data_IF_958749186963
#
_entry.id   IF_958749186963
#
_cell.length_a   1.000
_cell.length_b   1.000
_cell.length_c   1.000
_cell.angle_alpha   90.00
_cell.angle_beta   90.00
_cell.angle_gamma   90.00
#
_symmetry.space_group_name_H-M   'P 1'
#
loop_
_entity.id
_entity.type
_entity.pdbx_description
1 polymer ?
#
# COMPACT_ATOMS: atom_id res chain seq x y z
N UNK A 1 30.26 8.78 3.10
CA UNK A 1 29.54 7.41 2.74
C UNK A 1 28.55 6.85 4.31
N UNK A 2 27.25 7.02 3.95
CA UNK A 2 26.32 6.41 4.92
C UNK A 2 26.49 4.65 5.73
N UNK A 3 26.78 4.78 6.56
CA UNK A 3 27.31 3.75 7.39
C UNK A 3 26.42 2.95 6.73
N UNK A 4 26.50 1.69 6.63
CA UNK A 4 25.54 0.46 5.86
C UNK A 4 24.81 0.37 6.90
N UNK A 5 23.51 0.56 7.45
CA UNK A 5 22.58 -0.25 8.67
C UNK A 5 22.75 -1.44 8.98
N UNK A 6 22.96 -2.06 9.98
CA UNK A 6 23.16 -3.37 9.96
C UNK A 6 22.17 -3.69 9.80
N UNK A 7 21.92 -5.09 9.30
CA UNK A 7 20.75 -5.99 9.05
C UNK A 7 19.52 -6.24 10.36
N UNK A 8 20.35 -6.06 11.82
CA UNK A 8 19.21 -6.01 12.64
C UNK A 8 19.24 -4.79 12.86
N UNK A 9 19.32 -3.34 12.69
CA UNK A 9 18.64 -2.72 12.73
C UNK A 9 17.30 -2.55 11.59
N UNK A 10 17.45 -2.83 10.62
CA UNK A 10 16.25 -2.85 9.47
C UNK A 10 15.41 -3.48 10.26
N UNK A 11 15.64 -4.99 10.56
CA UNK A 11 14.59 -6.12 11.27
C UNK A 11 14.09 -5.39 12.67
N UNK A 12 14.54 -4.67 13.35
CA UNK A 12 14.24 -3.69 14.64
C UNK A 12 12.71 -2.27 14.06
N UNK A 13 13.30 -2.00 12.57
CA UNK A 13 12.50 -1.16 12.55
C UNK A 13 10.92 -1.87 11.60
N UNK A 14 11.25 -2.92 11.08
CA UNK A 14 10.20 -3.46 10.51
C UNK A 14 8.97 -4.86 11.79
N UNK A 15 10.04 -4.76 12.77
CA UNK A 15 9.19 -5.31 14.23
C UNK A 15 8.42 -4.24 14.52
N UNK A 16 9.11 -3.03 14.78
CA UNK A 16 8.66 -2.06 15.68
C UNK A 16 6.97 -1.98 14.83
N UNK A 17 7.07 -1.49 13.31
CA UNK A 17 6.25 -1.13 12.41
C UNK A 17 4.72 -2.35 12.78
N UNK A 18 5.53 -3.55 12.34
CA UNK A 18 4.68 -4.72 12.78
C UNK A 18 3.78 -4.64 13.63
N UNK A 19 4.32 -4.38 15.14
CA UNK A 19 3.90 -4.46 16.39
C UNK A 19 2.96 -3.61 16.54
N UNK A 20 3.60 -2.25 16.13
CA UNK A 20 2.20 -1.21 15.91
C UNK A 20 1.37 -0.96 15.36
N UNK A 21 1.43 -1.98 13.92
CA UNK A 21 0.39 -2.54 13.35
C UNK A 21 -0.80 -3.77 13.89
N UNK A 22 -0.22 -4.75 14.62
CA UNK A 22 -0.63 -5.14 15.12
C UNK A 22 -1.80 -5.19 16.02
N UNK A 23 -0.73 -3.81 17.10
CA UNK A 23 -2.11 -2.93 17.80
C UNK A 23 -2.73 -2.50 17.19
N UNK A 24 -2.43 -1.69 16.33
CA UNK A 24 -3.66 -0.95 15.72
C UNK A 24 -4.44 -2.31 15.11
N UNK A 25 -4.96 -2.90 14.72
CA UNK A 25 -5.89 -3.88 14.12
C UNK A 25 -6.36 -4.88 15.37
N UNK A 26 -5.77 -5.15 16.40
CA UNK A 26 -5.97 -5.48 17.56
C UNK A 26 -7.54 -4.52 18.46
N UNK A 27 -7.25 -3.10 18.44
CA UNK A 27 -7.82 -1.99 18.88
C UNK A 27 -8.89 -1.83 18.20
N UNK A 28 -9.23 -2.12 16.71
CA UNK A 28 -9.90 -1.72 15.75
C UNK A 28 -10.97 -2.79 15.95
N UNK A 29 -10.17 -4.40 15.85
CA UNK A 29 -11.27 -5.61 15.87
C UNK A 29 -11.97 -5.19 17.29
N UNK A 30 -11.22 -5.50 18.50
CA UNK A 30 -12.74 -5.22 19.53
C UNK A 30 -13.08 -4.01 19.95
N UNK A 31 -12.73 -2.83 18.92
CA UNK A 31 -13.70 -1.43 18.97
C UNK A 31 -15.33 -2.20 17.56
N UNK A 32 -15.31 -2.56 16.41
CA UNK A 32 -16.13 -3.13 15.46
C UNK A 32 -15.23 -3.63 14.26
N UNK A 33 -15.52 -5.28 14.57
CA UNK A 33 -15.27 -6.06 13.39
C UNK A 33 -16.01 -6.21 12.44
N UNK A 34 -17.05 -5.99 12.14
CA UNK A 34 -17.43 -5.58 11.12
C UNK A 34 -16.79 -5.03 9.65
N UNK A 35 -16.28 -3.83 10.30
CA UNK A 35 -15.09 -3.16 9.09
C UNK A 35 -14.04 -3.48 8.42
N UNK A 36 -13.72 -5.27 9.16
CA UNK A 36 -12.50 -6.15 8.03
C UNK A 36 -13.79 -6.65 7.30
N UNK A 37 -14.99 -6.95 7.47
CA UNK A 37 -15.53 -8.36 6.94
C UNK A 37 -15.65 -7.41 5.54
N UNK A 38 -15.58 -6.45 5.00
CA UNK A 38 -15.62 -5.93 3.75
C UNK A 38 -14.71 -6.14 2.30
N UNK A 39 -13.22 -6.59 3.40
CA UNK A 39 -12.04 -6.67 2.66
C UNK A 39 -11.83 -8.07 2.99
N UNK A 40 -12.13 -8.80 3.72
CA UNK A 40 -11.50 -10.13 4.53
C UNK A 40 -12.42 -11.10 3.90
N UNK A 41 -13.95 -11.01 3.85
CA UNK A 41 -15.08 -11.44 4.27
C UNK A 41 -14.81 -12.27 5.49
N UNK A 42 -14.84 -13.60 5.16
CA UNK A 42 -15.30 -14.84 6.68
C UNK A 42 -13.84 -14.90 7.35
N UNK A 43 -12.58 -14.07 6.70
CA UNK A 43 -11.53 -14.54 7.92
C UNK A 43 -11.46 -13.32 8.49
N UNK A 44 -10.82 -13.86 9.50
CA UNK A 44 -11.17 -13.57 10.94
C UNK A 44 -9.37 -12.41 10.81
N UNK A 45 -9.83 -11.21 11.16
CA UNK A 45 -8.73 -10.14 10.58
C UNK A 45 -7.33 -10.45 11.55
N UNK A 46 -7.32 -10.75 12.95
CA UNK A 46 -6.15 -11.24 13.59
C UNK A 46 -5.38 -11.97 13.11
N UNK A 47 -6.05 -13.24 12.37
CA UNK A 47 -5.79 -14.41 12.10
C UNK A 47 -4.68 -14.05 10.71
N UNK A 48 -5.33 -13.13 9.82
CA UNK A 48 -4.60 -12.80 8.69
C UNK A 48 -3.84 -11.88 9.05
N UNK A 49 -3.64 -10.90 9.97
CA UNK A 49 -2.92 -10.79 10.79
C UNK A 49 -1.43 -11.24 11.01
N UNK A 50 -1.45 -12.18 11.81
CA UNK A 50 -0.71 -13.43 12.53
C UNK A 50 -0.06 -13.98 11.48
N UNK A 51 -0.61 -14.20 9.82
CA UNK A 51 -0.02 -14.63 8.72
C UNK A 51 0.60 -13.51 8.31
N UNK A 52 0.42 -12.39 7.75
CA UNK A 52 1.00 -11.46 7.03
C UNK A 52 2.06 -11.12 7.81
N UNK A 53 2.15 -10.71 9.04
CA UNK A 53 3.34 -10.36 9.96
C UNK A 53 4.67 -11.19 9.83
N UNK A 54 4.78 -12.90 9.99
CA UNK A 54 5.69 -13.47 9.71
C UNK A 54 6.03 -13.57 8.06
N UNK A 55 4.77 -13.84 7.14
CA UNK A 55 5.50 -13.42 5.57
C UNK A 55 5.94 -12.10 5.52
N UNK A 56 5.97 -11.19 6.53
CA UNK A 56 6.78 -9.70 5.54
C UNK A 56 8.57 -10.38 6.33
N UNK A 57 8.64 -10.78 7.15
CA UNK A 57 9.87 -11.06 7.66
C UNK A 57 10.78 -12.02 6.58
N UNK A 58 9.95 -12.83 6.19
CA UNK A 58 10.61 -13.93 5.20
C UNK A 58 10.60 -13.49 4.30
N UNK A 59 9.81 -12.87 3.74
CA UNK A 59 9.71 -11.78 2.05
C UNK A 59 11.58 -10.71 2.46
N UNK A 60 11.39 -9.85 3.67
CA UNK A 60 12.61 -9.11 3.88
C UNK A 60 13.72 -10.18 4.14
N UNK A 61 13.66 -10.92 4.48
CA UNK A 61 14.87 -11.94 4.69
C UNK A 61 15.38 -11.86 2.84
N UNK A 62 14.56 -12.56 2.37
CA UNK A 62 14.92 -13.17 0.94
C UNK A 62 15.50 -11.57 0.44
N UNK A 63 14.73 -10.33 0.50
CA UNK A 63 14.85 -9.15 -0.34
C UNK A 63 16.18 -8.61 0.11
N UNK A 64 16.66 -8.36 1.17
CA UNK A 64 17.86 -7.90 1.88
C UNK A 64 18.97 -8.70 1.89
N UNK A 65 18.89 -9.45 1.51
CA UNK A 65 20.18 -11.20 1.03
C UNK A 65 20.11 -10.77 -0.37
N UNK A 66 19.51 -10.80 -1.13
CA UNK A 66 19.38 -10.99 -2.70
C UNK A 66 19.72 -9.23 -3.43
N UNK A 67 19.15 -8.21 -2.91
CA UNK A 67 19.03 -6.91 -3.70
C UNK A 67 19.48 -5.82 -2.93
N UNK A 68 19.20 -4.63 -3.42
CA UNK A 68 19.93 -3.39 -3.04
C UNK A 68 18.94 -2.72 -1.95
N UNK A 69 17.44 -3.54 -2.01
CA UNK A 69 16.58 -2.64 -1.64
C UNK A 69 16.85 -2.64 -0.01
N UNK A 70 15.80 -1.75 0.60
CA UNK A 70 16.03 -1.99 2.35
C UNK A 70 14.47 -1.24 3.02
N UNK A 71 14.22 -2.14 4.15
CA UNK A 71 13.18 -1.72 5.28
C UNK A 71 13.36 -0.64 5.19
N UNK A 72 14.54 0.64 5.82
CA UNK A 72 14.58 1.94 6.06
C UNK A 72 15.72 2.73 5.61
N UNK A 73 15.96 3.51 5.69
CA UNK A 73 17.24 4.38 5.52
C UNK A 73 16.30 5.85 5.55
N UNK A 74 17.91 6.40 6.52
CA UNK A 74 17.64 7.85 6.75
C UNK A 74 17.88 8.81 5.54
N UNK A 75 17.33 9.74 5.28
CA UNK A 75 17.05 10.08 4.24
C UNK A 75 16.28 12.18 4.49
N UNK A 76 17.00 12.79 3.92
CA UNK A 76 17.31 14.29 4.37
C UNK A 76 15.40 14.38 3.50
N UNK A 77 15.15 16.11 4.12
CA UNK A 77 14.18 16.98 3.87
C UNK A 77 13.41 16.48 2.65
N UNK A 78 14.60 17.14 1.34
CA UNK A 78 13.75 16.83 0.34
C UNK A 78 13.47 15.55 -0.08
N UNK A 79 13.03 14.02 0.36
CA UNK A 79 12.71 13.29 0.01
C UNK A 79 11.48 13.37 0.40
N UNK A 80 11.45 13.68 1.75
CA UNK A 80 10.11 14.00 2.22
C UNK A 80 9.03 14.16 1.39
N UNK A 81 9.46 16.12 1.15
CA UNK A 81 8.76 16.65 0.11
C UNK A 81 8.36 15.81 -1.21
N UNK A 82 9.03 15.35 -1.39
CA UNK A 82 8.84 14.10 -2.79
C UNK A 82 7.78 13.24 -2.36
N UNK A 83 8.48 12.76 -1.22
CA UNK A 83 6.90 11.45 -0.90
C UNK A 83 5.59 12.07 -0.91
N UNK A 84 5.23 13.44 -0.21
CA UNK A 84 4.05 14.35 -0.15
C UNK A 84 3.45 14.70 -0.90
N UNK A 85 4.15 14.95 -1.86
CA UNK A 85 4.05 15.50 -3.48
C UNK A 85 3.43 14.36 -4.44
N UNK A 86 4.08 13.05 -4.17
CA UNK A 86 3.41 12.25 -5.04
C UNK A 86 2.21 11.89 -4.11
N UNK A 87 1.82 11.64 -3.19
CA UNK A 87 0.64 11.24 -2.41
C UNK A 87 -0.08 12.41 -2.94
N UNK A 88 -0.23 13.77 -2.61
CA UNK A 88 -1.02 14.67 -3.06
C UNK A 88 -1.40 14.80 -4.88
N UNK A 89 -0.79 14.72 -5.61
CA UNK A 89 -0.82 14.23 -6.86
C UNK A 89 -2.18 13.45 -7.37
N UNK A 90 -1.73 12.22 -6.90
CA UNK A 90 -2.52 10.64 -6.88
C UNK A 90 -3.95 11.25 -5.87
N UNK A 91 -3.41 11.65 -4.89
CA UNK A 91 -4.71 12.00 -3.89
C UNK A 91 -5.60 12.88 -4.21
N UNK A 92 -5.74 14.15 -5.21
CA UNK A 92 -6.12 15.16 -6.15
C UNK A 92 -6.62 14.77 -7.26
N UNK A 93 -5.81 14.11 -8.15
CA UNK A 93 -6.80 13.63 -9.05
C UNK A 93 -7.65 12.52 -9.22
N UNK A 94 -7.22 11.74 -7.85
CA UNK A 94 -9.02 10.86 -7.96
C UNK A 94 -10.09 11.55 -7.07
N UNK A 95 -9.86 12.58 -6.87
CA UNK A 95 -10.51 13.40 -6.12
C UNK A 95 -11.54 14.44 -7.45
N UNK A 96 -10.73 14.78 -8.25
CA UNK A 96 -11.23 15.16 -9.46
C UNK A 96 -12.04 14.58 -10.31
N UNK A 97 -11.65 12.92 -10.47
CA UNK A 97 -12.47 12.15 -10.60
C UNK A 97 -13.30 11.82 -10.30
N UNK A 98 -13.86 11.87 -8.98
CA UNK A 98 -15.00 11.27 -8.03
C UNK A 98 -16.03 12.15 -8.21
N UNK A 99 -15.37 14.19 -8.17
CA UNK A 99 -15.97 14.96 -8.17
C UNK A 99 -16.64 15.25 -9.83
N UNK A 100 -16.16 14.63 -11.14
CA UNK A 100 -16.57 15.04 -11.96
C UNK A 100 -17.00 13.63 -13.48
N UNK A 101 -17.26 12.72 -12.74
CA UNK A 101 -17.90 11.65 -13.48
C UNK A 101 -17.67 10.31 -13.09
N UNK A 102 -16.19 9.79 -12.39
CA UNK A 102 -15.91 8.63 -11.51
C UNK A 102 -17.12 8.82 -10.23
N UNK A 103 -18.47 7.71 -10.58
CA UNK A 103 -19.37 7.63 -9.31
C UNK A 103 -19.18 6.56 -8.31
N UNK A 104 -18.06 7.21 -7.63
CA UNK A 104 -17.89 5.93 -6.62
C UNK A 104 -18.73 5.75 -5.27
N UNK A 105 -18.82 4.83 -5.03
CA UNK A 105 -20.02 4.51 -3.51
C UNK A 105 -19.45 5.35 -2.97
N UNK A 106 -20.81 5.57 -1.72
CA UNK A 106 -20.71 6.61 -0.65
C UNK A 106 -20.29 5.96 0.42
N UNK A 107 -20.15 4.61 0.12
CA UNK A 107 -19.63 3.80 1.46
C UNK A 107 -18.50 3.33 1.30
N UNK A 108 -17.58 3.63 0.20
CA UNK A 108 -16.51 3.40 0.11
C UNK A 108 -15.49 3.52 1.13
N UNK A 109 -15.67 4.65 1.89
CA UNK A 109 -14.45 5.34 2.96
C UNK A 109 -14.80 5.05 4.10
N UNK A 110 -13.94 4.34 5.29
CA UNK A 110 -14.64 4.01 6.99
C UNK A 110 -15.02 5.54 6.76
N UNK A 111 -15.38 5.62 7.87
CA UNK A 111 -15.62 7.11 8.70
C UNK A 111 -14.76 6.86 9.89
N UNK A 112 -14.44 8.40 10.44
CA UNK A 112 -13.73 8.33 11.27
C UNK A 112 -14.55 7.95 13.03
N UNK A 113 -14.11 7.70 13.86
CA UNK A 113 -12.40 7.93 13.75
C UNK A 113 -12.20 6.31 13.85
N UNK A 114 -13.03 5.92 13.40
CA UNK A 114 -12.28 3.85 13.02
C UNK A 114 -11.29 3.98 11.77
N UNK A 115 -11.71 5.21 11.12
CA UNK A 115 -10.42 5.19 9.31
C UNK A 115 -9.19 5.58 10.09
N UNK A 116 -8.74 6.07 11.17
CA UNK A 116 -7.24 6.46 11.41
C UNK A 116 -6.95 4.95 12.04
N UNK A 117 -7.50 4.30 12.11
CA UNK A 117 -6.90 2.81 13.05
C UNK A 117 -7.32 1.77 11.05
N UNK A 118 -7.82 1.77 10.73
CA UNK A 118 -8.28 0.60 9.37
C UNK A 118 -7.52 1.22 8.31
N UNK A 119 -7.22 2.29 8.11
CA UNK A 119 -6.14 2.57 6.82
C UNK A 119 -4.57 2.00 7.07
N UNK A 120 -4.04 2.09 7.96
CA UNK A 120 -2.77 2.10 8.11
C UNK A 120 -3.04 0.32 8.28
N UNK A 121 -3.76 -0.53 9.16
CA UNK A 121 -3.76 -1.82 9.02
C UNK A 121 -3.76 -2.38 7.69
N UNK A 122 -4.99 -1.60 7.03
CA UNK A 122 -5.10 -2.42 5.54
C UNK A 122 -3.96 -1.66 4.47
N UNK A 123 -3.52 -0.60 4.87
CA UNK A 123 -2.11 -0.48 4.05
C UNK A 123 -1.17 -1.44 4.05
N UNK A 124 -0.74 -1.43 5.42
CA UNK A 124 0.42 -2.63 5.68
C UNK A 124 0.13 -3.85 5.10
N UNK A 125 -1.14 -4.74 5.20
CA UNK A 125 -1.56 -5.82 4.70
C UNK A 125 -1.29 -5.48 2.87
N UNK A 126 -2.06 -4.54 2.41
CA UNK A 126 -2.01 -4.55 1.05
C UNK A 126 -0.63 -4.15 1.01
N UNK A 127 0.30 -3.52 0.82
CA UNK A 127 2.30 -3.60 0.97
C UNK A 127 2.71 -4.91 1.00
N UNK A 128 1.78 -5.82 1.96
CA UNK A 128 2.54 -7.61 1.65
C UNK A 128 1.78 -8.54 0.41
N UNK A 129 0.36 -8.18 0.50
CA UNK A 129 -0.03 -8.70 -0.85
C UNK A 129 0.37 -8.66 -2.25
N UNK A 130 0.26 -7.32 -2.40
CA UNK A 130 0.30 -6.71 -3.95
C UNK A 130 1.50 -6.30 -4.24
N UNK A 131 2.41 -6.03 -3.35
CA UNK A 131 3.92 -5.28 -3.34
C UNK A 131 4.93 -6.20 -3.39
N UNK A 132 5.15 -7.07 -1.78
CA UNK A 132 6.18 -7.10 -1.24
C UNK A 132 5.91 -8.77 -1.96
N UNK A 133 5.36 -9.86 -2.03
CA UNK A 133 4.84 -11.00 -2.00
C UNK A 133 5.33 -11.10 -3.78
N UNK A 134 4.49 -10.62 -4.90
CA UNK A 134 4.62 -10.55 -5.86
C UNK A 134 6.28 -10.03 -6.41
N UNK A 135 6.79 -9.11 -5.73
CA UNK A 135 7.77 -8.61 -6.63
C UNK A 135 8.99 -9.48 -6.07
N UNK A 136 9.02 -10.27 -4.90
CA UNK A 136 9.79 -11.04 -4.33
C UNK A 136 9.93 -12.71 -5.19
N UNK A 137 8.51 -12.93 -5.49
CA UNK A 137 8.12 -13.79 -6.42
C UNK A 137 9.00 -13.53 -7.47
N UNK A 138 8.20 -12.43 -8.54
CA UNK A 138 9.40 -11.97 -9.80
C UNK A 138 10.67 -11.73 -9.59
N UNK A 139 11.03 -11.34 -8.62
CA UNK A 139 12.98 -11.56 -8.43
C UNK A 139 13.25 -12.89 -8.47
N UNK A 140 12.73 -13.67 -7.94
CA UNK A 140 13.71 -15.17 -7.54
C UNK A 140 13.24 -15.85 -8.46
N UNK A 141 11.47 -15.71 -9.37
CA UNK A 141 11.76 -16.26 -11.18
C UNK A 141 12.92 -15.51 -11.68
N UNK A 142 13.00 -14.72 -11.79
CA UNK A 142 13.55 -13.87 -13.36
C UNK A 142 14.91 -14.02 -13.18
N UNK A 143 15.53 -13.74 -11.69
CA UNK A 143 17.02 -14.43 -11.26
C UNK A 143 17.47 -15.14 -11.54
N UNK A 144 16.56 -16.47 -11.83
CA UNK A 144 16.84 -17.85 -11.32
C UNK A 144 17.01 -18.57 -13.43
N UNK A 145 16.16 -17.72 -14.10
CA UNK A 145 15.45 -18.11 -15.45
C UNK A 145 16.73 -17.09 -16.53
N UNK A 146 17.79 -16.16 -15.67
CA UNK A 146 17.89 -15.22 -16.62
C UNK A 146 19.70 -14.83 -16.52
N UNK A 147 20.35 -14.41 -17.22
CA UNK A 147 21.43 -13.72 -16.64
C UNK A 147 21.50 -12.12 -16.73
N UNK A 148 20.31 -11.76 -16.84
CA UNK A 148 20.46 -10.12 -16.36
C UNK A 148 20.73 -9.94 -15.31
N UNK A 149 21.08 -8.19 -15.26
CA UNK A 149 21.88 -7.67 -14.20
C UNK A 149 20.82 -7.44 -12.99
N UNK A 150 21.36 -7.60 -12.35
CA UNK A 150 19.87 -7.22 -10.63
C UNK A 150 19.24 -6.50 -11.16
N UNK A 151 19.64 -5.10 -11.45
CA UNK A 151 18.87 -3.57 -11.86
C UNK A 151 17.89 -4.02 -13.05
N UNK A 152 18.18 -4.67 -14.20
CA UNK A 152 17.63 -4.76 -14.79
C UNK A 152 16.42 -5.96 -14.48
N UNK A 153 16.50 -6.99 -13.50
CA UNK A 153 15.43 -8.11 -13.15
C UNK A 153 14.29 -6.97 -11.66
N UNK A 154 15.00 -6.15 -11.40
CA UNK A 154 14.42 -5.43 -10.13
C UNK A 154 13.24 -4.65 -11.05
N UNK A 155 13.88 -4.09 -12.11
CA UNK A 155 12.66 -3.26 -13.01
C UNK A 155 11.56 -4.07 -13.30
N UNK A 156 11.71 -4.95 -14.01
CA UNK A 156 11.14 -5.94 -14.76
C UNK A 156 10.28 -6.59 -13.57
N UNK A 157 10.35 -6.97 -12.53
CA UNK A 157 9.78 -7.34 -11.23
C UNK A 157 8.68 -6.08 -11.00
N UNK A 158 9.32 -4.66 -10.80
CA UNK A 158 8.51 -3.62 -10.40
C UNK A 158 7.22 -3.70 -11.44
N UNK A 159 7.71 -3.69 -12.62
CA UNK A 159 6.88 -3.45 -13.65
C UNK A 159 5.24 -4.93 -13.79
N UNK A 160 6.03 -6.03 -13.40
CA UNK A 160 4.75 -6.92 -13.07
C UNK A 160 4.07 -6.73 -11.77
N UNK A 161 5.00 -6.66 -10.92
CA UNK A 161 4.18 -6.33 -9.40
C UNK A 161 3.06 -5.22 -9.38
N UNK A 162 3.46 -4.06 -10.00
CA UNK A 162 2.76 -3.11 -10.18
C UNK A 162 1.19 -3.66 -11.09
N UNK A 163 0.95 -4.63 -11.39
CA UNK A 163 -0.33 -5.09 -12.27
C UNK A 163 -0.65 -5.56 -10.98
N UNK A 164 0.00 -6.13 -10.23
CA UNK A 164 -1.23 -7.34 -8.75
C UNK A 164 -2.29 -6.26 -8.39
N UNK A 165 -2.57 -5.22 -7.91
CA UNK A 165 -3.71 -4.41 -7.26
C UNK A 165 -4.49 -4.15 -8.17
N UNK A 166 -3.95 -3.50 -9.49
CA UNK A 166 -5.53 -3.63 -10.23
C UNK A 166 -5.77 -4.43 -10.99
N UNK A 167 -5.15 -5.53 -11.15
CA UNK A 167 -5.99 -6.68 -11.53
C UNK A 167 -6.81 -7.28 -10.66
N UNK A 168 -6.25 -7.33 -8.97
CA UNK A 168 -7.49 -7.70 -8.41
C UNK A 168 -8.69 -7.36 -8.32
N UNK A 169 -8.32 -5.67 -8.11
CA UNK A 169 -9.31 -4.77 -8.19
C UNK A 169 -10.28 -4.69 -9.17
N UNK A 170 -10.38 -5.13 -10.20
CA UNK A 170 -11.05 -5.29 -11.47
C UNK A 170 -11.73 -6.92 -11.25
N UNK A 171 -11.29 -7.55 -11.19
CA UNK A 171 -11.85 -9.05 -10.97
C UNK A 171 -12.54 -8.89 -9.44
N UNK A 172 -12.37 -8.55 -8.44
CA UNK A 172 -13.43 -8.44 -7.15
C UNK A 172 -13.28 -6.85 -6.26
N UNK A 173 -13.25 -6.34 -7.07
CA UNK A 173 -13.96 -4.66 -6.51
C UNK A 173 -15.19 -4.43 -7.07
N UNK A 174 -15.51 -3.87 -6.36
CA UNK A 174 -17.41 -3.82 -6.32
C UNK A 174 -17.62 -3.27 -7.81
N UNK A 175 -18.93 -3.47 -8.29
CA UNK A 175 -19.47 -3.01 -9.51
C UNK A 175 -19.39 -1.88 -9.32
N UNK A 176 -19.36 -1.26 -10.59
CA UNK A 176 -18.94 0.04 -10.99
C UNK A 176 -19.58 0.19 -12.64
N UNK A 177 -19.64 1.45 -12.87
CA UNK A 177 -19.64 1.63 -15.03
C UNK A 177 -18.41 1.18 -15.18
N UNK A 178 -17.72 0.67 -16.37
CA UNK A 178 -16.90 0.02 -17.22
C UNK A 178 -15.78 1.56 -16.79
N UNK A 179 -15.80 2.72 -17.09
CA UNK A 179 -15.01 4.07 -17.40
C UNK A 179 -14.58 3.61 -16.10
N UNK A 180 -15.58 4.06 -15.08
CA UNK A 180 -14.58 4.04 -14.01
C UNK A 180 -14.00 2.97 -13.41
N UNK A 181 -14.18 1.57 -13.72
CA UNK A 181 -13.11 0.73 -13.68
C UNK A 181 -11.89 0.34 -14.12
N UNK A 182 -11.50 0.79 -15.34
CA UNK A 182 -10.43 1.10 -16.36
C UNK A 182 -10.00 1.75 -15.69
N UNK A 183 -10.34 3.63 -15.24
CA UNK A 183 -10.27 4.22 -14.97
C UNK A 183 -9.33 3.85 -13.52
N UNK A 184 -9.81 3.55 -12.80
CA UNK A 184 -9.29 2.94 -11.15
C UNK A 184 -8.21 1.76 -11.38
N UNK A 185 -8.52 0.87 -12.45
CA UNK A 185 -7.37 0.10 -12.96
C UNK A 185 -5.94 0.82 -13.36
N UNK A 186 -5.75 1.89 -14.31
CA UNK A 186 -5.37 2.67 -14.61
C UNK A 186 -4.46 3.22 -13.00
N UNK A 187 -5.26 4.00 -12.64
CA UNK A 187 -4.84 5.08 -11.37
C UNK A 187 -4.30 4.18 -10.59
N UNK A 188 -4.59 3.05 -10.22
CA UNK A 188 -4.25 1.94 -9.61
C UNK A 188 -2.75 1.75 -9.44
N UNK A 189 -2.83 0.73 -10.81
CA UNK A 189 -1.42 0.76 -11.65
C UNK A 189 -0.40 1.66 -11.59
N UNK A 190 -0.71 2.98 -11.83
CA UNK A 190 0.15 4.13 -11.96
C UNK A 190 0.93 4.27 -10.48
N UNK A 191 -0.16 4.20 -9.44
CA UNK A 191 -0.18 4.07 -7.81
C UNK A 191 0.83 3.60 -7.52
N UNK A 192 0.95 2.20 -8.09
CA UNK A 192 1.45 0.78 -7.48
C UNK A 192 2.89 1.06 -8.27
N UNK A 193 2.81 1.21 -9.30
CA UNK A 193 4.32 1.66 -9.78
C UNK A 193 4.90 2.70 -9.79
N UNK A 194 4.36 3.74 -8.99
CA UNK A 194 5.22 4.68 -7.86
C UNK A 194 5.51 4.91 -6.69
N UNK A 195 4.60 3.76 -6.23
CA UNK A 195 5.42 3.48 -4.31
C UNK A 195 5.90 2.55 -4.93
N UNK A 196 6.59 1.44 -6.28
CA UNK A 196 7.64 0.24 -5.78
C UNK A 196 8.61 1.28 -6.83
N UNK A 197 8.37 2.47 -6.84
CA UNK A 197 9.29 3.19 -7.64
C UNK A 197 10.58 3.45 -5.97
N UNK A 198 9.45 4.21 -5.40
CA UNK A 198 9.80 5.27 -4.02
C UNK A 198 10.39 3.83 -3.22
N UNK A 199 10.42 2.34 -3.49
CA UNK A 199 10.40 1.58 -2.55
C UNK A 199 11.99 1.12 -3.00
N UNK A 200 12.49 1.15 -4.19
CA UNK A 200 13.54 1.35 -4.78
C UNK A 200 14.41 2.26 -4.95
N UNK A 201 14.27 3.33 -4.60
CA UNK A 201 14.73 4.60 -4.67
C UNK A 201 15.07 4.87 -3.16
N UNK A 202 14.30 4.95 -2.64
CA UNK A 202 14.12 5.17 -1.37
C UNK A 202 14.12 3.49 0.03
N UNK A 203 13.49 3.19 0.44
CA UNK A 203 13.01 2.20 1.47
C UNK A 203 11.35 1.23 1.31
N UNK A 204 11.15 0.54 1.97
CA UNK A 204 9.75 0.31 2.05
C UNK A 204 9.03 1.11 3.34
N UNK A 205 9.45 1.82 4.25
CA UNK A 205 9.17 3.15 4.94
C UNK A 205 8.38 4.02 4.23
N UNK A 206 9.28 4.25 3.09
CA UNK A 206 9.37 5.62 2.18
C UNK A 206 8.17 4.85 1.23
N UNK A 207 7.95 4.05 0.95
CA UNK A 207 6.56 3.37 0.27
C UNK A 207 5.68 3.51 0.94
N UNK A 208 5.18 3.10 2.06
CA UNK A 208 4.31 2.73 3.11
C UNK A 208 3.83 3.87 3.24
N UNK A 209 4.47 5.25 3.89
CA UNK A 209 4.46 6.32 4.05
C UNK A 209 3.87 6.90 2.65
N UNK A 210 3.95 7.15 1.75
CA UNK A 210 3.16 7.49 0.60
C UNK A 210 2.07 7.06 0.30
N UNK A 211 1.47 5.52 0.62
CA UNK A 211 0.10 5.05 0.87
C UNK A 211 -0.30 5.47 1.63
N UNK A 212 -0.02 5.96 3.37
CA UNK A 212 -0.61 6.69 4.18
C UNK A 212 -1.03 8.23 4.32
N UNK A 213 -0.30 8.75 3.42
CA UNK A 213 -0.48 10.46 2.88
C UNK A 213 -1.61 10.11 1.90
N UNK A 214 -1.69 9.20 0.96
CA UNK A 214 -2.47 9.29 -0.12
C UNK A 214 -3.89 8.72 0.37
N UNK A 215 -3.86 7.93 1.61
CA UNK A 215 -4.85 7.59 2.51
C UNK A 215 -5.41 8.51 3.42
N UNK A 216 -4.77 9.62 3.68
CA UNK A 216 -4.82 10.55 4.61
C UNK A 216 -5.75 11.67 3.60
N UNK A 217 -5.66 11.75 2.85
CA UNK A 217 -5.83 12.67 1.42
C UNK A 217 -7.39 12.30 1.24
N UNK A 218 -7.38 11.03 0.21
CA UNK A 218 -8.22 10.94 -0.11
C UNK A 218 -9.51 10.07 0.46
N UNK A 219 -8.83 8.77 1.31
CA UNK A 219 -9.41 7.96 1.97
C UNK A 219 -10.39 8.57 3.36
N UNK A 220 -9.51 9.60 3.93
CA UNK A 220 -10.40 9.99 5.47
C UNK A 220 -10.66 11.68 5.51
N UNK A 221 -9.66 12.47 4.43
CA UNK A 221 -9.80 13.83 4.02
C UNK A 221 -10.84 13.69 3.30
N UNK A 222 -10.91 13.47 1.57
CA UNK A 222 -11.90 13.77 1.28
C UNK A 222 -13.06 12.63 1.44
N UNK A 223 -12.84 11.38 2.19
CA UNK A 223 -14.08 10.46 2.29
C UNK A 223 -14.67 10.98 3.49
N UNK A 224 -14.88 11.93 4.29
CA UNK A 224 -15.57 13.20 5.09
C UNK A 224 -16.27 14.11 4.29
N UNK A 225 -15.64 14.52 3.31
CA UNK A 225 -15.78 16.06 2.96
C UNK A 225 -17.10 15.63 1.69
N UNK A 226 -16.86 14.54 0.76
CA UNK A 226 -17.88 14.30 0.02
C UNK A 226 -19.29 13.56 0.05
N UNK A 227 -19.31 12.74 1.40
CA UNK A 227 -20.77 12.91 2.17
C UNK A 227 -21.50 14.51 1.94
N UNK A 228 -20.68 15.54 2.64
CA UNK A 228 -21.67 16.91 2.79
C UNK A 228 -21.46 17.10 0.92
N UNK A 229 -20.58 17.38 0.59
CA UNK A 229 -20.70 17.89 -0.82
C UNK A 229 -21.90 17.33 -2.18
N UNK A 230 -21.43 15.99 -2.01
CA UNK A 230 -22.18 14.98 -2.94
C UNK A 230 -23.94 14.94 -2.22
N UNK A 231 -24.10 14.99 -1.26
CA UNK A 231 -25.24 14.90 -0.59
C UNK A 231 -25.79 15.78 0.16
N UNK A 232 -25.79 16.90 -0.50
CA UNK A 232 -26.72 18.37 0.62
C UNK A 232 -27.60 17.85 1.47
N UNK A 233 -27.32 18.18 2.79
CA UNK A 233 -28.32 18.00 3.74
C UNK A 233 -28.55 16.58 4.48
N UNK A 234 -27.72 15.65 4.11
CA UNK A 234 -27.81 14.43 5.35
C UNK A 234 -27.13 14.67 6.60
#
# INVERSE_FOLDING_TARGET
MNPSFSKRYQFKILAFLSLSIALLGTILYLRDSVIYEGILGEMHPLLALQFIIPAYFLLFLYLLSYTPLRIYQNKGGKAYGLLAGISLVFGLEVIAADLWWAEYPLDLNVAAPDSFLYYPVMGFMAEAVFHLLPLTFFIFILSNMTSWPMNRVLWVSIALTALAEPFFQILAGPESDFTTQVYTGIHVFLFSLAQLWVFKKYDFVSMYLVRLLFYAIWHIGWGELRIEILVPGS
#
